data_IF_461861089037
#
_entry.id   IF_461861089037
#
_cell.length_a   1.000
_cell.length_b   1.000
_cell.length_c   1.000
_cell.angle_alpha   90.00
_cell.angle_beta   90.00
_cell.angle_gamma   90.00
#
_symmetry.space_group_name_H-M   'P 1'
#
loop_
_entity.id
_entity.type
_entity.pdbx_description
1 polymer ?
#
# COMPACT_ATOMS: atom_id res chain seq x y z
N UNK A 1 -12.36 19.95 -29.23
CA UNK A 1 -13.18 19.54 -28.34
C UNK A 1 -11.47 19.12 -27.26
N UNK A 2 -11.57 19.72 -25.96
CA UNK A 2 -10.99 19.64 -25.38
C UNK A 2 -11.32 18.37 -24.79
N UNK A 3 -9.82 17.76 -24.06
CA UNK A 3 -9.49 16.50 -23.58
C UNK A 3 -10.47 16.45 -21.98
N UNK A 4 -10.75 17.53 -21.59
CA UNK A 4 -12.02 17.49 -20.62
C UNK A 4 -13.58 17.20 -20.85
N UNK A 5 -13.38 17.58 -21.94
CA UNK A 5 -14.80 17.08 -22.98
C UNK A 5 -15.22 15.90 -22.93
N UNK A 6 -13.93 14.96 -23.56
CA UNK A 6 -13.42 13.51 -23.75
C UNK A 6 -13.54 13.28 -22.06
N UNK A 7 -13.25 13.49 -21.30
CA UNK A 7 -13.56 12.19 -20.16
C UNK A 7 -15.04 12.72 -19.17
N UNK A 8 -15.40 13.92 -19.66
CA UNK A 8 -16.67 14.23 -18.92
C UNK A 8 -17.80 13.46 -20.46
N UNK A 9 -17.78 12.97 -21.26
CA UNK A 9 -18.01 12.42 -22.26
C UNK A 9 -18.42 10.75 -21.94
N UNK A 10 -16.99 10.54 -21.47
CA UNK A 10 -16.61 9.08 -20.93
C UNK A 10 -17.74 8.62 -19.45
N UNK A 11 -17.33 9.60 -18.46
CA UNK A 11 -17.87 9.45 -17.38
C UNK A 11 -19.71 9.44 -17.41
N UNK A 12 -19.97 10.46 -18.31
CA UNK A 12 -21.41 10.07 -18.37
C UNK A 12 -21.95 9.22 -19.55
N UNK A 13 -21.11 8.79 -20.36
CA UNK A 13 -21.49 7.70 -20.92
C UNK A 13 -21.67 5.84 -20.07
N UNK A 14 -20.21 6.28 -19.18
CA UNK A 14 -20.10 4.79 -18.08
C UNK A 14 -21.55 5.10 -17.23
N UNK A 15 -22.23 6.19 -17.10
CA UNK A 15 -22.85 6.08 -16.23
C UNK A 15 -24.15 5.97 -16.90
N UNK A 16 -24.52 6.17 -18.10
CA UNK A 16 -25.12 5.89 -18.89
C UNK A 16 -25.46 3.90 -18.94
N UNK A 17 -24.78 3.88 -19.05
CA UNK A 17 -24.13 2.36 -19.78
C UNK A 17 -24.64 1.58 -18.05
N UNK A 18 -23.93 1.88 -17.23
CA UNK A 18 -24.61 1.77 -16.20
C UNK A 18 -25.66 1.52 -15.52
N UNK A 19 -26.47 3.04 -15.96
CA UNK A 19 -28.25 2.37 -15.60
C UNK A 19 -28.86 1.46 -16.74
N UNK A 20 -27.88 1.24 -17.50
CA UNK A 20 -28.86 0.52 -18.89
C UNK A 20 -28.51 -0.78 -18.18
N UNK A 21 -27.28 -0.94 -17.52
CA UNK A 21 -27.01 -2.46 -17.08
C UNK A 21 -27.62 -2.90 -16.14
N UNK A 22 -28.16 -1.59 -15.19
CA UNK A 22 -28.67 -2.06 -13.87
C UNK A 22 -30.48 -2.02 -14.02
N UNK A 23 -30.65 -1.29 -15.39
CA UNK A 23 -32.35 -1.41 -15.83
C UNK A 23 -32.39 -2.95 -16.20
N UNK A 24 -30.97 -3.31 -16.75
CA UNK A 24 -31.03 -5.05 -17.55
C UNK A 24 -30.86 -6.06 -16.41
N UNK A 25 -30.45 -5.61 -15.05
CA UNK A 25 -30.58 -5.98 -13.79
C UNK A 25 -31.90 -6.32 -13.50
N UNK A 26 -32.53 -5.59 -13.11
CA UNK A 26 -34.42 -5.62 -12.41
C UNK A 26 -34.80 -5.97 -13.87
N UNK A 27 -35.16 -6.20 -15.05
CA UNK A 27 -35.52 -6.91 -15.66
C UNK A 27 -35.18 -8.44 -15.56
N UNK A 28 -33.79 -8.74 -15.38
CA UNK A 28 -33.75 -9.86 -14.74
C UNK A 28 -33.90 -10.59 -13.75
N UNK A 29 -34.45 -9.43 -12.99
CA UNK A 29 -35.06 -10.22 -11.25
C UNK A 29 -36.46 -10.93 -11.40
N UNK A 30 -37.23 -11.43 -12.41
CA UNK A 30 -37.97 -11.73 -12.67
C UNK A 30 -37.76 -13.06 -13.42
N UNK A 31 -37.48 -14.50 -12.55
CA UNK A 31 -37.61 -15.39 -13.10
C UNK A 31 -37.02 -16.56 -14.50
N UNK A 32 -35.94 -15.92 -15.06
CA UNK A 32 -34.77 -16.53 -15.84
C UNK A 32 -33.94 -16.81 -15.66
N UNK A 33 -33.19 -18.20 -15.17
CA UNK A 33 -32.06 -18.74 -15.15
C UNK A 33 -31.34 -19.39 -16.05
N UNK A 34 -30.91 -18.77 -17.05
CA UNK A 34 -29.97 -19.00 -17.95
C UNK A 34 -28.33 -18.99 -17.75
N UNK A 35 -27.69 -19.62 -18.92
CA UNK A 35 -26.18 -19.32 -18.56
C UNK A 35 -26.21 -18.16 -19.04
N UNK A 36 -26.62 -17.46 -20.17
CA UNK A 36 -26.53 -16.08 -20.80
C UNK A 36 -26.20 -15.21 -19.70
N UNK A 37 -27.78 -15.63 -18.43
CA UNK A 37 -27.63 -14.22 -17.85
C UNK A 37 -26.58 -14.45 -16.66
N UNK A 38 -26.12 -15.71 -16.31
CA UNK A 38 -25.07 -15.72 -15.47
C UNK A 38 -23.71 -15.20 -15.99
N UNK A 39 -23.33 -15.31 -17.19
CA UNK A 39 -22.36 -14.54 -17.95
C UNK A 39 -22.18 -13.17 -18.15
N UNK A 40 -23.62 -12.63 -18.45
CA UNK A 40 -23.64 -11.10 -18.29
C UNK A 40 -23.76 -10.55 -17.01
N UNK A 41 -23.76 -11.12 -15.57
CA UNK A 41 -23.44 -10.96 -13.80
C UNK A 41 -22.53 -11.35 -13.97
N UNK A 42 -21.46 -12.15 -14.02
CA UNK A 42 -19.92 -12.12 -14.25
C UNK A 42 -19.23 -11.59 -14.85
N UNK A 43 -19.81 -10.55 -16.09
CA UNK A 43 -18.70 -9.32 -16.67
C UNK A 43 -19.59 -8.42 -15.85
N UNK A 44 -20.68 -8.24 -15.89
CA UNK A 44 -21.10 -6.99 -15.10
C UNK A 44 -19.86 -6.38 -13.69
N UNK A 45 -19.89 -8.09 -12.78
CA UNK A 45 -19.43 -8.05 -11.49
C UNK A 45 -17.61 -7.54 -12.38
N UNK A 46 -17.26 -8.01 -13.09
CA UNK A 46 -15.61 -7.39 -13.42
C UNK A 46 -15.78 -6.12 -14.06
N UNK A 47 -16.83 -5.50 -14.46
CA UNK A 47 -17.18 -4.38 -14.45
C UNK A 47 -16.93 -3.62 -13.28
N UNK A 48 -18.10 -3.79 -12.46
CA UNK A 48 -18.02 -3.17 -11.03
C UNK A 48 -16.61 -2.84 -10.44
N UNK A 49 -15.87 -3.89 -10.58
CA UNK A 49 -14.21 -4.19 -9.66
C UNK A 49 -13.66 -2.95 -10.38
N UNK A 50 -13.48 -2.53 -11.68
CA UNK A 50 -12.38 -1.68 -12.29
C UNK A 50 -13.03 -0.20 -11.58
N UNK A 51 -14.46 -0.28 -11.36
CA UNK A 51 -14.75 1.01 -10.87
C UNK A 51 -14.80 1.03 -9.32
N UNK A 52 -14.47 0.17 -8.46
CA UNK A 52 -13.80 -0.12 -7.32
C UNK A 52 -15.29 -0.05 -6.16
N UNK A 53 -16.15 -0.35 -6.58
CA UNK A 53 -17.34 -0.44 -6.21
C UNK A 53 -17.36 -2.09 -5.53
N UNK A 54 -16.69 -2.68 -4.28
CA UNK A 54 -16.82 -3.78 -3.79
C UNK A 54 -17.99 -4.49 -3.72
N UNK A 55 -19.07 -3.99 -2.76
CA UNK A 55 -20.02 -4.37 -2.54
C UNK A 55 -21.17 -4.85 -3.84
N UNK A 56 -21.64 -4.03 -4.83
CA UNK A 56 -21.73 -4.46 -5.89
C UNK A 56 -20.88 -5.69 -6.78
N UNK A 57 -19.79 -5.72 -6.91
CA UNK A 57 -19.17 -6.31 -7.72
C UNK A 57 -19.47 -7.66 -7.04
N UNK A 58 -19.22 -7.52 -5.45
CA UNK A 58 -18.98 -9.11 -4.52
C UNK A 58 -20.45 -9.72 -4.87
N UNK A 59 -21.80 -8.90 -5.01
CA UNK A 59 -23.33 -9.31 -5.37
C UNK A 59 -23.25 -9.61 -6.12
N UNK A 60 -22.53 -8.94 -7.41
CA UNK A 60 -23.12 -9.52 -8.68
C UNK A 60 -22.14 -11.12 -9.11
N UNK A 61 -20.95 -11.29 -8.47
CA UNK A 61 -20.61 -12.47 -9.12
C UNK A 61 -20.97 -13.53 -8.02
N UNK A 62 -21.68 -13.29 -7.07
CA UNK A 62 -22.21 -14.35 -6.07
C UNK A 62 -23.49 -14.63 -6.77
N UNK A 63 -24.21 -14.14 -7.41
CA UNK A 63 -25.48 -14.65 -7.93
C UNK A 63 -24.95 -15.17 -9.09
N UNK A 64 -23.79 -14.91 -10.38
CA UNK A 64 -23.45 -15.48 -11.17
C UNK A 64 -22.91 -16.54 -10.71
N UNK A 65 -22.07 -16.82 -9.65
CA UNK A 65 -21.91 -18.11 -9.51
C UNK A 65 -23.09 -19.15 -9.09
N UNK A 66 -24.46 -18.65 -8.62
CA UNK A 66 -25.68 -19.38 -7.71
C UNK A 66 -26.35 -19.89 -9.08
N UNK A 67 -26.35 -19.14 -9.96
CA UNK A 67 -26.76 -19.53 -11.47
C UNK A 67 -26.18 -20.80 -11.66
N UNK A 68 -24.93 -20.28 -12.04
CA UNK A 68 -24.35 -21.66 -12.77
C UNK A 68 -24.35 -22.61 -12.66
N UNK A 69 -24.05 -22.85 -10.56
CA UNK A 69 -23.92 -23.65 -10.09
C UNK A 69 -25.59 -24.83 -10.07
N UNK A 70 -26.58 -23.56 -10.45
CA UNK A 70 -27.84 -24.42 -10.12
C UNK A 70 -28.21 -24.98 -12.02
N UNK A 71 -28.01 -24.39 -12.97
CA UNK A 71 -28.01 -24.88 -14.14
C UNK A 71 -27.04 -26.03 -14.75
N UNK A 72 -25.78 -26.13 -14.25
CA UNK A 72 -24.49 -27.05 -14.64
C UNK A 72 -24.33 -28.05 -13.65
N UNK A 73 -24.33 -29.04 -14.10
CA UNK A 73 -23.76 -30.59 -13.26
C UNK A 73 -22.26 -30.71 -13.56
N UNK A 74 -21.68 -30.73 -12.65
CA UNK A 74 -20.32 -31.44 -12.71
C UNK A 74 -18.84 -30.25 -12.68
N UNK A 75 -18.00 -30.67 -13.12
CA UNK A 75 -16.71 -30.03 -13.47
C UNK A 75 -17.42 -28.95 -15.42
N UNK A 76 -17.37 -27.66 -14.82
CA UNK A 76 -17.86 -26.62 -16.17
C UNK A 76 -16.46 -25.37 -16.23
N UNK A 77 -16.51 -25.22 -17.23
CA UNK A 77 -15.22 -24.17 -17.48
C UNK A 77 -15.75 -22.46 -16.79
N UNK A 78 -17.77 -22.76 -16.75
CA UNK A 78 -18.35 -21.38 -16.48
C UNK A 78 -18.26 -21.36 -14.84
N UNK A 79 -18.80 -22.31 -14.23
CA UNK A 79 -18.52 -22.37 -12.66
C UNK A 79 -17.47 -22.41 -12.29
N UNK A 80 -15.73 -22.58 -12.78
CA UNK A 80 -14.51 -22.32 -12.62
C UNK A 80 -14.23 -20.76 -12.40
N UNK A 81 -15.06 -20.26 -13.81
CA UNK A 81 -14.83 -18.43 -14.39
C UNK A 81 -15.27 -17.86 -13.50
N UNK A 82 -17.09 -18.39 -12.72
CA UNK A 82 -17.38 -17.97 -11.54
C UNK A 82 -16.94 -17.50 -10.18
N UNK A 83 -16.46 -19.18 -9.95
CA UNK A 83 -15.52 -19.17 -8.97
C UNK A 83 -14.05 -17.98 -8.75
N UNK A 84 -13.70 -17.94 -9.64
CA UNK A 84 -12.90 -17.22 -9.92
C UNK A 84 -12.68 -15.31 -9.86
N UNK A 85 -14.01 -15.12 -10.26
CA UNK A 85 -14.60 -13.88 -10.47
C UNK A 85 -15.07 -13.70 -8.58
N UNK A 86 -15.63 -14.70 -8.20
CA UNK A 86 -16.11 -14.39 -7.13
C UNK A 86 -14.67 -14.22 -5.99
N UNK A 87 -13.97 -15.36 -5.91
CA UNK A 87 -12.70 -15.04 -5.38
C UNK A 87 -12.02 -13.78 -5.13
N UNK A 88 -11.63 -13.44 -6.72
CA UNK A 88 -11.32 -11.64 -6.77
C UNK A 88 -12.05 -10.84 -6.59
N UNK A 89 -13.27 -11.05 -6.00
CA UNK A 89 -14.32 -10.01 -5.55
C UNK A 89 -13.71 -9.59 -3.95
N UNK A 90 -14.05 -11.22 -2.93
CA UNK A 90 -13.78 -11.35 -1.96
C UNK A 90 -12.40 -10.94 -1.62
N UNK A 91 -10.97 -10.61 -2.95
CA UNK A 91 -9.72 -10.06 -2.31
C UNK A 91 -10.26 -8.64 -2.19
N UNK A 92 -11.30 -8.10 -2.97
CA UNK A 92 -11.17 -6.49 -3.18
C UNK A 92 -12.28 -6.38 -2.02
N UNK A 93 -12.72 -6.96 -0.98
CA UNK A 93 -13.42 -6.98 0.20
C UNK A 93 -12.34 -7.19 1.53
N UNK A 94 -11.29 -7.60 1.20
CA UNK A 94 -10.45 -7.61 1.76
C UNK A 94 -10.96 -8.85 2.83
N UNK A 95 -11.96 -10.14 2.43
CA UNK A 95 -11.90 -11.37 2.65
C UNK A 95 -10.77 -12.08 2.16
N UNK A 96 -9.60 -11.96 2.53
CA UNK A 96 -8.36 -13.13 1.72
C UNK A 96 -8.45 -14.90 2.51
N UNK A 97 -9.23 -15.08 3.11
CA UNK A 97 -9.44 -16.08 3.75
C UNK A 97 -10.52 -17.00 2.19
N UNK A 98 -11.38 -16.37 2.00
CA UNK A 98 -12.56 -16.53 1.04
C UNK A 98 -12.06 -16.58 -0.14
N UNK A 99 -10.93 -15.26 -0.44
CA UNK A 99 -10.85 -15.06 -2.08
C UNK A 99 -9.85 -16.37 -2.07
N UNK A 100 -8.94 -17.24 -1.14
CA UNK A 100 -7.69 -18.31 -1.29
C UNK A 100 -8.91 -19.57 -1.53
N UNK A 101 -10.21 -19.96 -0.68
CA UNK A 101 -10.97 -20.48 -0.58
C UNK A 101 -11.60 -20.98 -2.45
N UNK A 102 -11.75 -19.81 -2.53
CA UNK A 102 -12.91 -19.91 -3.90
C UNK A 102 -11.81 -20.14 -5.14
N UNK A 103 -10.72 -19.32 -4.96
CA UNK A 103 -9.54 -19.29 -6.44
C UNK A 103 -8.79 -20.94 -6.27
N UNK A 104 -9.12 -21.82 -4.97
CA UNK A 104 -8.25 -23.07 -4.75
C UNK A 104 -9.44 -23.94 -5.23
N UNK A 105 -10.58 -23.55 -5.31
CA UNK A 105 -12.00 -24.68 -5.65
C UNK A 105 -12.05 -24.29 -7.14
N UNK A 106 -11.83 -23.19 -8.08
CA UNK A 106 -11.98 -23.11 -9.13
C UNK A 106 -10.42 -23.84 -10.08
N UNK A 107 -9.02 -23.79 -9.32
CA UNK A 107 -7.78 -24.11 -9.71
C UNK A 107 -8.17 -25.59 -9.68
N UNK A 108 -8.29 -26.36 -8.76
CA UNK A 108 -8.88 -27.73 -8.52
C UNK A 108 -9.99 -28.13 -10.01
N UNK A 109 -10.77 -27.04 -10.09
CA UNK A 109 -11.92 -27.96 -11.30
C UNK A 109 -11.00 -27.82 -12.33
N UNK A 110 -11.03 -26.51 -13.08
CA UNK A 110 -9.77 -26.38 -14.23
C UNK A 110 -8.97 -27.85 -14.73
N UNK A 111 -7.95 -28.28 -13.42
CA UNK A 111 -6.96 -28.79 -13.45
C UNK A 111 -7.72 -30.76 -13.77
N UNK A 112 -9.13 -30.27 -13.50
CA UNK A 112 -9.53 -31.85 -13.57
C UNK A 112 -10.41 -31.45 -15.29
N UNK A 113 -10.95 -30.30 -15.78
CA UNK A 113 -11.27 -30.18 -17.12
C UNK A 113 -10.25 -30.05 -17.69
N UNK A 114 -8.65 -29.39 -17.68
CA UNK A 114 -7.92 -29.45 -18.78
C UNK A 114 -6.94 -30.06 -18.45
N UNK A 115 -6.25 -31.37 -19.44
CA UNK A 115 -5.16 -32.17 -18.94
C UNK A 115 -3.91 -31.74 -19.49
N UNK A 116 -4.20 -30.51 -20.42
CA UNK A 116 -2.98 -29.63 -21.13
C UNK A 116 -2.51 -28.40 -20.15
N UNK A 117 -1.58 -27.86 -20.31
CA UNK A 117 -1.10 -26.50 -19.94
C UNK A 117 -1.77 -25.30 -20.74
N UNK A 118 -2.59 -24.10 -20.18
CA UNK A 118 -3.14 -23.51 -20.28
C UNK A 118 -3.19 -22.36 -20.12
N UNK A 119 -3.15 -21.00 -20.61
CA UNK A 119 -3.04 -19.56 -19.99
C UNK A 119 -4.13 -19.65 -18.54
N UNK A 120 -5.51 -19.84 -18.79
CA UNK A 120 -6.11 -19.94 -17.65
C UNK A 120 -6.24 -20.64 -16.70
N UNK A 121 -5.48 -21.74 -16.43
CA UNK A 121 -4.46 -22.32 -15.54
C UNK A 121 -3.25 -21.83 -14.91
N UNK A 122 -2.67 -21.05 -15.56
CA UNK A 122 -1.34 -20.15 -15.56
C UNK A 122 -2.17 -19.20 -14.32
N UNK A 123 -3.08 -18.28 -15.23
CA UNK A 123 -3.78 -17.26 -14.48
C UNK A 123 -4.62 -17.61 -13.26
N UNK A 124 -5.08 -18.74 -13.26
CA UNK A 124 -5.36 -19.14 -12.03
C UNK A 124 -4.56 -19.40 -10.74
N UNK A 125 -3.35 -20.07 -11.13
CA UNK A 125 -2.23 -20.10 -10.32
C UNK A 125 -1.60 -19.18 -9.93
N UNK A 126 -1.39 -18.13 -10.89
CA UNK A 126 -1.06 -16.77 -10.24
C UNK A 126 -2.16 -16.04 -9.27
N UNK A 127 -3.01 -15.71 -9.63
CA UNK A 127 -4.12 -15.68 -8.74
C UNK A 127 -4.27 -16.60 -7.09
N UNK A 128 -3.77 -18.18 -7.03
CA UNK A 128 -3.78 -18.53 -6.01
C UNK A 128 -2.93 -17.83 -4.95
N UNK A 129 -1.40 -17.97 -5.97
CA UNK A 129 -0.50 -17.06 -5.34
C UNK A 129 -0.43 -16.05 -4.91
N UNK A 130 -1.24 -15.30 -5.54
CA UNK A 130 -1.80 -13.93 -5.08
C UNK A 130 -2.26 -13.85 -3.59
N UNK A 131 -3.23 -15.02 -3.64
CA UNK A 131 -4.10 -15.00 -3.05
C UNK A 131 -3.47 -15.84 -1.35
N UNK A 132 -2.55 -16.52 -1.70
CA UNK A 132 -1.33 -16.90 -0.47
C UNK A 132 -0.72 -15.69 0.37
N UNK A 133 0.28 -14.86 -0.69
CA UNK A 133 0.69 -13.21 -0.09
C UNK A 133 -0.53 -12.83 0.56
N UNK A 134 -1.40 -12.74 0.25
CA UNK A 134 -2.85 -11.88 1.11
C UNK A 134 -3.01 -12.16 2.40
N UNK A 135 -2.73 -13.77 3.00
CA UNK A 135 -2.89 -13.89 3.93
C UNK A 135 -1.48 -14.47 4.84
N UNK A 136 -0.08 -14.27 4.11
CA UNK A 136 1.30 -14.29 4.63
C UNK A 136 1.64 -14.62 4.45
N UNK A 137 1.22 -16.05 3.71
CA UNK A 137 2.06 -17.70 3.26
C UNK A 137 2.64 -17.34 2.01
N UNK A 138 4.16 -16.57 2.42
CA UNK A 138 5.26 -16.72 1.24
C UNK A 138 5.51 -17.58 0.87
N UNK A 139 5.65 -19.17 1.22
CA UNK A 139 5.90 -20.25 1.00
C UNK A 139 4.80 -20.83 -0.19
N UNK A 140 3.47 -21.08 -0.18
CA UNK A 140 2.68 -21.35 -0.81
C UNK A 140 2.82 -19.82 -2.29
N UNK A 141 2.83 -18.70 -1.59
CA UNK A 141 3.07 -18.23 -2.98
C UNK A 141 3.74 -18.08 -3.50
N UNK A 142 5.09 -18.41 -3.50
CA UNK A 142 6.15 -18.66 -4.19
C UNK A 142 6.36 -19.86 -4.86
N UNK A 143 5.56 -20.77 -4.63
CA UNK A 143 5.11 -22.42 -4.71
C UNK A 143 3.78 -21.45 -5.82
N UNK A 144 2.79 -21.30 -5.87
CA UNK A 144 2.07 -21.30 -7.06
C UNK A 144 2.07 -20.47 -8.31
N UNK A 145 2.72 -18.88 -7.16
CA UNK A 145 3.56 -17.99 -8.51
C UNK A 145 4.45 -18.81 -9.42
N UNK A 146 5.46 -19.82 -9.23
CA UNK A 146 6.75 -20.34 -9.73
C UNK A 146 5.55 -21.40 -10.59
N UNK A 147 4.70 -22.20 -9.99
CA UNK A 147 3.71 -23.25 -10.68
C UNK A 147 3.14 -22.52 -12.41
N UNK A 148 2.62 -21.17 -11.89
CA UNK A 148 2.36 -20.05 -13.23
C UNK A 148 3.36 -19.74 -13.82
N UNK A 149 4.00 -19.07 -13.80
CA UNK A 149 5.60 -19.04 -14.53
C UNK A 149 6.06 -20.23 -15.56
N UNK A 150 5.85 -21.37 -14.96
CA UNK A 150 6.75 -22.30 -15.42
C UNK A 150 5.43 -23.03 -16.80
N UNK A 151 3.83 -22.56 -16.49
CA UNK A 151 2.98 -23.10 -16.88
C UNK A 151 3.33 -22.22 -17.94
N UNK A 152 3.08 -20.72 -17.80
CA UNK A 152 3.45 -20.24 -19.42
C UNK A 152 4.31 -20.16 -19.97
N UNK A 153 5.67 -20.52 -19.53
CA UNK A 153 6.70 -20.58 -20.33
C UNK A 153 6.65 -21.52 -21.57
N UNK A 154 5.77 -22.98 -20.90
CA UNK A 154 5.83 -24.02 -21.61
C UNK A 154 4.49 -23.79 -22.67
N UNK A 155 3.33 -22.62 -22.11
CA UNK A 155 2.66 -22.56 -23.55
C UNK A 155 2.78 -21.57 -24.15
N UNK A 156 3.87 -20.75 -24.08
CA UNK A 156 4.64 -19.72 -25.09
C UNK A 156 5.91 -20.03 -25.53
N UNK A 157 5.78 -21.50 -25.67
CA UNK A 157 7.07 -22.53 -25.93
C UNK A 157 8.66 -21.57 -25.61
N UNK A 158 8.49 -21.13 -24.64
CA UNK A 158 9.89 -20.26 -24.37
C UNK A 158 9.78 -18.70 -25.02
N UNK A 159 9.50 -18.46 -25.88
CA UNK A 159 9.26 -17.43 -26.24
C UNK A 159 9.03 -16.47 -25.40
N UNK A 160 10.16 -15.27 -25.68
CA UNK A 160 9.71 -13.81 -24.95
C UNK A 160 8.31 -13.25 -25.48
N UNK A 161 7.40 -12.89 -24.03
CA UNK A 161 6.48 -11.94 -23.94
C UNK A 161 5.75 -11.32 -23.07
N UNK A 162 5.25 -10.42 -23.18
CA UNK A 162 5.01 -9.54 -21.67
C UNK A 162 4.29 -10.25 -20.89
N UNK A 163 3.57 -11.49 -20.78
CA UNK A 163 2.96 -11.91 -19.82
C UNK A 163 3.69 -12.67 -18.95
N UNK A 164 4.65 -13.50 -19.30
CA UNK A 164 6.16 -13.72 -18.90
C UNK A 164 6.76 -13.36 -18.57
N UNK A 165 7.52 -11.83 -19.11
CA UNK A 165 8.04 -10.74 -18.31
C UNK A 165 7.03 -10.13 -17.01
N UNK A 166 5.46 -10.09 -16.93
CA UNK A 166 5.09 -10.20 -15.66
C UNK A 166 4.88 -11.12 -14.68
N UNK A 167 5.25 -12.37 -15.10
CA UNK A 167 5.40 -13.26 -14.22
C UNK A 167 6.46 -13.91 -13.75
N UNK A 168 7.87 -13.18 -14.33
CA UNK A 168 9.02 -12.68 -13.73
C UNK A 168 8.65 -11.56 -12.36
N UNK A 169 7.91 -10.89 -12.71
CA UNK A 169 8.38 -9.58 -11.95
C UNK A 169 7.16 -9.97 -10.60
N UNK A 170 6.19 -10.63 -10.92
CA UNK A 170 5.20 -11.45 -10.01
C UNK A 170 6.23 -12.04 -9.13
N UNK A 171 6.87 -13.29 -9.33
CA UNK A 171 7.97 -14.07 -8.56
C UNK A 171 8.74 -13.45 -8.01
N UNK A 172 9.19 -12.25 -8.82
CA UNK A 172 10.80 -11.61 -7.71
C UNK A 172 10.30 -10.82 -6.78
N UNK A 173 8.84 -10.42 -7.07
CA UNK A 173 7.60 -9.38 -5.70
C UNK A 173 7.67 -10.65 -4.37
N UNK A 174 7.21 -12.41 -4.97
CA UNK A 174 7.58 -13.23 -3.78
C UNK A 174 8.29 -13.59 -2.83
N UNK A 175 9.64 -13.64 -3.79
CA UNK A 175 11.26 -13.73 -3.36
C UNK A 175 11.51 -12.66 -2.49
N UNK A 176 10.91 -11.42 -2.56
CA UNK A 176 11.18 -10.25 -1.58
C UNK A 176 9.97 -10.54 -0.20
N UNK A 177 9.30 -10.63 -0.42
CA UNK A 177 8.25 -10.92 0.54
C UNK A 177 8.72 -12.19 1.44
N UNK A 178 9.39 -12.87 0.89
CA UNK A 178 10.33 -14.18 1.99
C UNK A 178 11.32 -13.40 2.64
N UNK A 179 12.48 -12.45 1.81
CA UNK A 179 13.39 -11.90 2.43
C UNK A 179 14.28 -12.16 1.32
N UNK A 180 14.06 -12.82 0.76
CA UNK A 180 15.48 -13.57 -0.71
C UNK A 180 15.49 -12.30 -1.55
N UNK A 181 16.11 -11.21 -1.29
CA UNK A 181 16.37 -10.01 -2.19
C UNK A 181 17.33 -10.62 -3.41
N UNK A 182 18.58 -11.96 -2.99
CA UNK A 182 19.12 -12.06 -4.24
C UNK A 182 18.13 -12.75 -5.30
N UNK A 183 17.26 -13.70 -4.84
CA UNK A 183 16.32 -14.10 -5.85
C UNK A 183 15.39 -12.90 -6.60
N UNK A 184 15.00 -11.97 -5.67
CA UNK A 184 13.96 -10.98 -6.22
C UNK A 184 15.18 -10.09 -7.51
N UNK A 185 16.10 -9.45 -7.22
CA UNK A 185 16.99 -8.71 -8.41
C UNK A 185 17.29 -9.42 -9.56
N UNK A 186 17.65 -10.93 -9.07
CA UNK A 186 17.87 -12.04 -10.54
C UNK A 186 16.77 -11.53 -11.19
N UNK A 187 15.48 -12.35 -10.71
CA UNK A 187 13.93 -12.20 -11.38
C UNK A 187 13.88 -11.23 -12.11
N UNK A 188 13.84 -9.81 -11.29
CA UNK A 188 13.34 -8.48 -11.92
C UNK A 188 14.35 -8.21 -12.90
N UNK A 189 15.50 -8.88 -13.09
CA UNK A 189 16.56 -8.46 -14.28
C UNK A 189 16.39 -9.09 -15.17
N UNK A 190 15.95 -10.42 -15.14
CA UNK A 190 15.68 -11.58 -16.18
C UNK A 190 14.68 -11.25 -17.01
N UNK A 191 12.92 -9.91 -16.16
CA UNK A 191 12.14 -10.03 -16.68
C UNK A 191 12.27 -8.30 -17.83
N UNK A 192 13.53 -7.82 -16.90
CA UNK A 192 13.63 -6.18 -17.72
C UNK A 192 14.71 -6.51 -19.16
N UNK A 193 15.13 -7.46 -18.56
CA UNK A 193 16.05 -7.76 -20.43
C UNK A 193 15.07 -8.24 -21.15
N UNK A 194 13.58 -9.44 -20.60
CA UNK A 194 12.96 -9.36 -21.75
C UNK A 194 12.42 -8.57 -22.31
N UNK A 195 11.94 -7.81 -21.74
CA UNK A 195 11.14 -6.54 -22.14
C UNK A 195 12.05 -5.56 -22.85
N UNK A 196 13.30 -5.46 -23.10
CA UNK A 196 14.08 -4.94 -23.63
C UNK A 196 14.41 -5.32 -25.07
N UNK A 197 14.12 -6.69 -24.77
CA UNK A 197 14.31 -7.20 -26.14
C UNK A 197 12.95 -7.40 -26.83
N UNK A 198 11.63 -7.10 -26.35
CA UNK A 198 10.28 -6.99 -26.91
C UNK A 198 10.08 -5.95 -27.38
N UNK A 199 10.74 -4.40 -26.63
CA UNK A 199 10.10 -3.24 -26.90
C UNK A 199 11.78 -2.49 -27.48
N UNK A 200 11.69 -2.23 -28.68
CA UNK A 200 13.00 -1.12 -28.80
C UNK A 200 12.24 0.23 -29.04
N UNK A 201 11.30 0.54 -28.49
CA UNK A 201 11.40 2.00 -27.90
C UNK A 201 10.59 1.80 -26.84
N UNK A 202 10.39 3.46 -26.35
CA UNK A 202 10.01 3.64 -24.96
C UNK A 202 8.93 2.80 -24.40
N UNK A 203 8.47 2.17 -23.71
CA UNK A 203 7.03 1.50 -23.46
C UNK A 203 7.23 1.41 -21.80
N UNK A 204 6.02 1.94 -21.44
CA UNK A 204 5.16 1.91 -20.50
C UNK A 204 5.63 0.67 -19.18
N UNK A 205 5.33 -0.62 -19.56
CA UNK A 205 6.29 -1.69 -19.35
C UNK A 205 7.76 -1.56 -18.59
N UNK A 206 8.00 -1.53 -19.84
CA UNK A 206 9.75 -1.57 -19.82
C UNK A 206 10.14 -0.38 -18.72
N UNK A 207 9.17 0.70 -18.57
CA UNK A 207 9.33 1.54 -17.55
C UNK A 207 9.04 1.32 -15.79
N UNK A 208 8.11 0.62 -15.97
CA UNK A 208 7.35 -0.52 -14.62
C UNK A 208 8.44 -1.67 -14.46
N UNK A 209 9.44 -1.99 -15.04
CA UNK A 209 9.98 -3.24 -14.76
C UNK A 209 11.81 -2.14 -14.41
N UNK A 210 12.04 -1.10 -14.60
CA UNK A 210 13.16 -0.42 -14.46
C UNK A 210 12.85 0.14 -13.14
N UNK A 211 12.13 0.28 -12.84
CA UNK A 211 11.39 1.50 -11.76
C UNK A 211 11.40 -0.27 -10.50
N UNK A 212 10.56 -1.29 -10.67
CA UNK A 212 10.44 -2.29 -9.43
C UNK A 212 12.22 -2.95 -9.25
N UNK A 213 12.97 -3.15 -10.32
CA UNK A 213 14.66 -3.35 -10.92
C UNK A 213 14.83 -2.32 -9.76
N UNK A 214 14.84 -1.32 -9.89
CA UNK A 214 15.74 -0.17 -8.78
C UNK A 214 15.25 -0.39 -7.33
N UNK A 215 14.04 -0.55 -7.40
CA UNK A 215 13.35 -1.09 -5.93
C UNK A 215 14.10 -2.30 -5.40
N UNK A 216 14.11 -3.08 -5.94
CA UNK A 216 15.10 -4.69 -5.41
C UNK A 216 16.59 -4.63 -5.19
N UNK A 217 16.75 -3.66 -5.84
CA UNK A 217 18.54 -3.11 -5.31
C UNK A 217 18.16 -2.38 -4.47
N UNK A 218 17.15 -1.53 -4.04
CA UNK A 218 16.79 -0.91 -2.72
C UNK A 218 16.62 -1.41 -1.36
N UNK A 219 16.07 -2.74 -1.75
CA UNK A 219 15.95 -3.82 -0.50
C UNK A 219 16.99 -4.27 -0.29
N UNK A 220 18.12 -4.17 -0.72
CA UNK A 220 19.90 -4.64 -0.03
C UNK A 220 20.60 -3.65 -0.07
N UNK A 221 20.38 -2.35 0.09
CA UNK A 221 20.64 -1.32 0.80
C UNK A 221 21.91 -0.54 -0.84
N UNK A 222 21.46 -0.86 -2.24
CA UNK A 222 22.47 -0.86 -3.11
C UNK A 222 22.08 0.22 -3.84
N UNK A 223 22.68 2.01 -3.37
CA UNK A 223 22.04 3.55 -3.77
C UNK A 223 22.32 3.02 -4.95
N UNK A 224 23.50 2.89 -5.95
CA UNK A 224 23.99 2.98 -6.97
C UNK A 224 23.07 2.51 -7.99
N UNK A 225 22.99 1.70 -8.16
CA UNK A 225 21.94 0.69 -9.10
C UNK A 225 20.17 0.98 -8.68
N UNK A 226 20.02 1.39 -7.28
CA UNK A 226 18.26 1.40 -7.08
C UNK A 226 18.27 3.26 -7.91
N UNK A 227 19.36 3.92 -7.83
CA UNK A 227 19.13 5.52 -8.54
C UNK A 227 19.54 4.88 -10.10
N UNK A 228 20.26 4.51 -10.33
CA UNK A 228 20.71 4.56 -12.14
C UNK A 228 18.81 4.22 -11.95
N UNK A 229 18.37 2.56 -12.22
CA UNK A 229 17.35 2.23 -12.51
C UNK A 229 16.19 3.02 -12.34
N UNK A 230 15.75 3.89 -11.22
CA UNK A 230 14.92 4.58 -11.15
C UNK A 230 14.50 5.61 -11.48
N UNK A 231 15.79 6.35 -12.32
CA UNK A 231 16.16 7.79 -12.89
C UNK A 231 15.71 7.17 -14.17
N UNK A 232 16.26 6.08 -14.67
CA UNK A 232 15.87 5.26 -16.37
C UNK A 232 14.61 5.39 -16.25
N UNK A 233 13.85 4.74 -15.05
CA UNK A 233 12.25 5.07 -15.18
C UNK A 233 11.43 5.54 -15.73
N UNK A 234 12.06 7.24 -14.38
CA UNK A 234 11.44 8.55 -14.81
C UNK A 234 12.16 8.89 -16.02
N UNK A 235 13.13 9.02 -16.64
CA UNK A 235 13.24 9.48 -18.07
C UNK A 235 12.50 9.18 -18.96
N UNK A 236 12.54 7.56 -18.96
CA UNK A 236 11.06 6.75 -20.42
C UNK A 236 10.09 7.17 -19.63
N UNK A 237 9.82 7.29 -19.02
CA UNK A 237 8.06 7.87 -18.47
C UNK A 237 7.99 9.75 -19.14
N UNK A 238 8.67 9.89 -18.58
CA UNK A 238 9.01 11.60 -19.52
C UNK A 238 9.30 11.68 -20.62
N UNK A 239 9.71 10.92 -21.49
CA UNK A 239 9.55 10.80 -23.28
C UNK A 239 8.45 10.33 -23.29
N UNK A 240 7.33 9.22 -22.88
CA UNK A 240 6.40 8.54 -22.93
C UNK A 240 5.23 9.58 -23.15
N UNK A 241 5.25 10.59 -22.13
CA UNK A 241 4.34 11.72 -21.78
C UNK A 241 4.14 12.68 -21.83
N UNK A 242 5.45 13.35 -22.32
CA UNK A 242 6.25 14.58 -22.76
C UNK A 242 6.00 15.21 -21.43
N UNK A 243 5.97 16.88 -21.75
CA UNK A 243 5.87 17.91 -20.84
C UNK A 243 4.87 17.90 -19.89
N UNK A 244 3.93 17.26 -20.02
CA UNK A 244 2.72 16.88 -19.17
C UNK A 244 2.58 16.60 -18.17
N UNK A 245 1.47 17.09 -17.25
CA UNK A 245 1.15 16.59 -16.18
C UNK A 245 0.88 15.31 -16.30
N UNK A 246 1.76 14.06 -15.70
CA UNK A 246 1.07 12.61 -15.52
C UNK A 246 1.37 11.98 -14.19
N UNK A 247 0.40 11.36 -13.70
CA UNK A 247 0.07 10.74 -12.28
C UNK A 247 1.80 10.02 -12.14
N UNK A 248 1.56 8.89 -12.81
CA UNK A 248 3.04 8.71 -13.01
C UNK A 248 4.52 8.86 -13.25
N UNK A 249 4.71 10.03 -13.20
CA UNK A 249 5.70 10.78 -13.40
C UNK A 249 5.54 11.58 -12.33
N UNK A 250 4.80 12.03 -11.61
CA UNK A 250 4.66 12.66 -9.97
C UNK A 250 4.78 11.35 -9.19
N UNK A 251 4.31 10.07 -9.30
CA UNK A 251 4.88 9.38 -8.91
C UNK A 251 6.24 8.87 -8.70
N UNK A 252 6.74 9.10 -9.72
CA UNK A 252 8.45 8.47 -10.10
C UNK A 252 8.70 9.96 -9.09
N UNK A 253 9.05 11.11 -9.61
CA UNK A 253 9.17 12.05 -8.54
C UNK A 253 9.10 12.11 -7.33
N UNK A 254 8.12 11.71 -6.13
CA UNK A 254 7.61 11.30 -5.37
C UNK A 254 8.92 10.46 -4.79
N UNK A 255 8.82 8.86 -5.18
CA UNK A 255 9.25 8.17 -4.73
C UNK A 255 11.48 8.26 -5.07
N UNK A 256 11.26 8.68 -6.08
CA UNK A 256 13.06 9.31 -6.13
C UNK A 256 13.61 9.86 -5.29
N UNK A 257 12.76 11.30 -4.59
CA UNK A 257 12.95 11.92 -3.89
C UNK A 257 12.57 11.26 -2.41
N UNK A 258 11.44 10.63 -1.83
CA UNK A 258 12.22 9.83 -0.69
C UNK A 258 12.97 8.72 -0.57
N UNK A 259 13.55 8.70 -1.60
CA UNK A 259 14.72 7.73 -1.63
C UNK A 259 16.06 8.69 -1.82
N UNK A 260 16.07 9.46 -2.18
CA UNK A 260 17.22 10.60 -1.72
C UNK A 260 17.19 11.04 -0.12
N UNK A 261 15.92 10.99 0.45
CA UNK A 261 15.50 11.36 2.07
C UNK A 261 16.23 10.29 2.50
N UNK A 262 16.18 8.80 2.29
CA UNK A 262 16.57 7.50 2.99
C UNK A 262 17.98 7.61 2.92
N UNK A 263 18.81 8.20 2.45
CA UNK A 263 20.19 8.23 1.98
C UNK A 263 20.64 9.74 2.68
N UNK A 264 19.92 10.27 3.23
CA UNK A 264 20.42 11.53 3.72
C UNK A 264 20.63 12.78 2.66
N UNK A 265 20.47 12.74 1.03
CA UNK A 265 20.41 14.19 0.29
C UNK A 265 19.08 14.43 0.55
N UNK A 266 18.83 15.62 1.42
CA UNK A 266 18.20 16.49 1.37
C UNK A 266 17.49 17.62 0.33
N UNK A 267 18.78 17.70 -0.62
CA UNK A 267 18.40 18.54 -1.37
C UNK A 267 17.50 18.19 -2.76
N UNK A 268 18.19 17.03 -2.86
CA UNK A 268 17.72 15.93 -4.11
C UNK A 268 16.12 15.91 -3.54
N UNK A 269 16.23 15.14 -2.35
CA UNK A 269 14.62 15.04 -1.90
C UNK A 269 13.55 16.23 -2.30
N UNK A 270 14.66 17.67 -1.38
CA UNK A 270 12.87 18.32 -1.55
C UNK A 270 12.78 19.19 -3.37
N UNK A 271 13.91 18.70 -3.93
CA UNK A 271 13.56 18.91 -5.22
C UNK A 271 12.50 18.10 -5.80
N UNK A 272 12.92 16.81 -5.57
CA UNK A 272 12.08 16.06 -6.48
C UNK A 272 10.45 16.04 -5.46
N UNK A 273 10.69 15.55 -4.66
CA UNK A 273 9.17 15.64 -3.90
C UNK A 273 8.37 17.12 -4.28
N UNK A 274 9.56 18.36 -4.31
CA UNK A 274 7.94 19.33 -3.95
C UNK A 274 8.00 19.42 -5.52
N UNK A 275 8.44 18.89 -6.97
CA UNK A 275 8.20 18.71 -8.46
C UNK A 275 6.61 18.07 -8.26
N UNK A 276 6.91 16.33 -7.44
CA UNK A 276 5.86 16.15 -7.60
C UNK A 276 4.38 16.60 -7.18
N UNK A 277 4.50 17.01 -5.90
CA UNK A 277 3.45 17.84 -5.43
C UNK A 277 2.64 18.62 -5.66
N UNK A 278 3.24 19.44 -6.68
CA UNK A 278 3.07 20.89 -7.67
C UNK A 278 2.21 19.66 -9.12
N UNK A 279 2.67 18.67 -8.97
CA UNK A 279 2.18 18.11 -10.40
C UNK A 279 0.91 17.28 -9.98
N UNK A 280 0.88 16.68 -8.75
CA UNK A 280 -0.12 15.77 -7.80
C UNK A 280 -1.29 17.09 -8.19
N UNK A 281 -1.28 18.36 -7.26
CA UNK A 281 -1.61 19.27 -7.23
C UNK A 281 -2.44 19.71 -8.63
N UNK A 282 -1.63 19.95 -9.41
CA UNK A 282 -2.05 20.27 -11.42
C UNK A 282 -3.31 19.07 -11.30
N UNK A 283 -2.59 17.62 -11.58
CA UNK A 283 -3.67 16.60 -11.99
C UNK A 283 -4.97 16.44 -10.98
N UNK A 284 -4.89 16.73 -9.88
CA UNK A 284 -6.08 16.25 -9.01
C UNK A 284 -7.12 17.77 -9.44
N UNK A 285 -6.32 18.48 -9.15
CA UNK A 285 -8.19 19.81 -8.65
C UNK A 285 -8.65 19.96 -7.92
N UNK A 286 -8.59 19.23 -6.64
CA UNK A 286 -9.55 18.77 -5.55
C UNK A 286 -8.75 18.07 -4.28
N UNK A 287 -8.92 18.40 -3.16
CA UNK A 287 -8.44 17.50 -1.73
C UNK A 287 -8.58 16.46 -2.17
N UNK A 288 -7.65 15.38 -1.59
CA UNK A 288 -7.47 14.41 -2.20
C UNK A 288 -6.59 13.88 -0.44
N UNK A 289 -6.88 12.23 -0.31
CA UNK A 289 -6.08 11.70 0.69
C UNK A 289 -4.58 11.81 0.41
N UNK A 290 -3.74 11.39 -0.11
CA UNK A 290 -2.72 10.90 -0.98
C UNK A 290 -1.72 12.70 -0.75
N UNK A 291 -3.12 13.27 -1.72
CA UNK A 291 -2.32 14.58 -1.91
C UNK A 291 -1.78 15.34 -0.36
N UNK A 292 -2.60 15.22 0.26
CA UNK A 292 -2.37 15.76 1.75
C UNK A 292 -1.12 15.11 2.30
N UNK A 293 -0.91 13.42 2.18
CA UNK A 293 -0.10 13.14 2.72
C UNK A 293 1.14 13.39 1.69
N UNK A 294 1.52 13.81 0.71
CA UNK A 294 2.38 14.29 -0.11
C UNK A 294 2.65 15.69 0.45
N UNK A 295 1.83 16.68 0.91
CA UNK A 295 2.20 17.92 1.42
C UNK A 295 2.92 17.76 2.79
N UNK A 296 2.40 16.45 3.43
CA UNK A 296 3.13 16.48 4.88
C UNK A 296 4.51 15.79 4.66
N UNK A 297 5.00 15.36 3.57
CA UNK A 297 6.15 14.68 3.50
C UNK A 297 6.71 15.42 2.94
N UNK A 298 6.39 16.54 1.48
CA UNK A 298 7.04 17.91 1.51
C UNK A 298 7.62 18.75 2.69
N UNK A 299 6.59 18.59 3.60
CA UNK A 299 6.74 19.46 5.02
C UNK A 299 7.97 18.82 5.37
N UNK A 300 8.21 17.80 5.29
CA UNK A 300 9.78 16.73 6.36
C UNK A 300 10.39 17.55 5.49
N UNK A 301 10.80 17.23 4.11
CA UNK A 301 11.80 17.77 3.14
C UNK A 301 12.49 19.05 3.24
N UNK A 302 11.32 19.97 3.77
CA UNK A 302 11.43 21.45 3.80
C UNK A 302 12.63 21.38 5.27
N UNK A 303 11.42 20.79 6.64
CA UNK A 303 12.00 20.54 7.95
C UNK A 303 13.77 19.75 8.06
N UNK A 304 14.02 18.95 6.90
CA UNK A 304 15.19 18.31 7.02
C UNK A 304 16.48 18.77 5.91
N UNK A 305 16.25 20.03 5.60
CA UNK A 305 16.24 21.00 4.76
C UNK A 305 16.61 22.45 5.51
N UNK A 306 16.79 22.27 6.76
CA UNK A 306 16.59 23.54 7.95
C UNK A 306 15.25 24.68 7.71
N UNK A 307 14.41 24.21 6.63
CA UNK A 307 13.01 25.42 6.59
C UNK A 307 11.77 24.97 7.47
N UNK A 308 11.91 25.05 8.83
CA UNK A 308 11.17 24.38 9.74
C UNK A 308 9.63 25.04 9.97
N UNK A 309 9.67 26.51 9.90
CA UNK A 309 8.72 27.44 9.06
C UNK A 309 8.22 26.67 8.05
N UNK A 310 8.67 26.23 7.06
CA UNK A 310 7.43 25.75 5.93
C UNK A 310 7.42 24.50 5.92
N UNK A 311 8.02 23.51 6.80
CA UNK A 311 7.60 22.29 6.95
C UNK A 311 6.29 22.58 8.30
N UNK A 312 5.78 23.33 9.27
CA UNK A 312 4.92 23.69 9.80
C UNK A 312 3.90 24.04 9.41
N UNK A 313 4.00 25.17 8.02
CA UNK A 313 2.93 25.89 6.99
C UNK A 313 2.52 24.38 6.47
N UNK A 314 3.29 23.82 5.58
CA UNK A 314 2.65 22.64 5.03
C UNK A 314 2.03 21.57 6.02
N UNK A 315 2.41 21.02 6.80
CA UNK A 315 1.72 20.21 8.20
C UNK A 315 0.64 20.69 8.21
N UNK A 316 0.11 21.90 8.44
CA UNK A 316 -0.95 22.72 8.82
C UNK A 316 -1.84 23.00 7.17
N UNK A 317 -1.33 22.79 6.16
CA UNK A 317 -1.51 22.83 5.03
C UNK A 317 -3.07 20.98 4.98
N UNK A 318 -1.94 20.20 5.12
CA UNK A 318 -2.02 19.04 5.00
C UNK A 318 -3.20 18.62 5.95
N UNK A 319 -3.33 19.06 7.12
CA UNK A 319 -4.10 18.86 8.25
C UNK A 319 -5.68 19.53 7.60
N UNK A 320 -5.87 20.76 6.84
CA UNK A 320 -6.68 21.30 6.44
C UNK A 320 -7.40 20.45 5.72
N UNK A 321 -6.53 19.93 4.70
CA UNK A 321 -7.62 19.15 3.56
C UNK A 321 -7.87 18.16 4.39
N UNK A 322 -7.18 17.30 5.26
CA UNK A 322 -7.94 15.75 5.47
C UNK A 322 -9.25 16.14 6.77
N UNK A 323 -9.46 17.12 7.43
CA UNK A 323 -10.17 17.79 7.73
C UNK A 323 -11.74 18.63 6.55
N UNK A 324 -11.41 18.77 5.26
CA UNK A 324 -12.16 18.63 4.80
C UNK A 324 -12.64 17.83 4.11
N UNK A 325 -11.58 17.14 3.71
CA UNK A 325 -12.08 15.23 2.95
C UNK A 325 -12.85 14.45 4.31
N UNK A 326 -13.02 14.68 5.40
CA UNK A 326 -13.33 13.75 6.47
C UNK A 326 -13.87 14.42 7.63
N UNK A 327 -15.60 14.21 8.00
CA UNK A 327 -16.17 14.67 8.72
C UNK A 327 -16.36 14.13 10.18
N UNK A 328 -16.04 14.99 11.29
CA UNK A 328 -15.99 14.54 12.83
C UNK A 328 -14.16 14.19 12.87
N UNK A 329 -14.65 12.98 14.15
CA UNK A 329 -13.38 12.19 14.32
C UNK A 329 -12.51 11.20 13.50
N UNK A 330 -11.53 11.47 12.33
CA UNK A 330 -10.93 10.37 11.95
C UNK A 330 -9.12 10.25 12.42
N UNK A 331 -8.63 9.12 12.05
CA UNK A 331 -7.44 8.91 12.08
C UNK A 331 -6.18 10.01 11.37
N UNK A 332 -6.65 9.99 9.87
CA UNK A 332 -5.54 10.97 9.37
C UNK A 332 -5.96 12.25 10.20
N UNK A 333 -6.87 12.97 10.34
CA UNK A 333 -6.91 13.89 11.28
C UNK A 333 -6.28 14.05 12.41
N UNK A 334 -6.13 13.18 13.74
CA UNK A 334 -5.15 12.26 14.76
C UNK A 334 -3.98 12.93 14.19
N UNK A 335 -3.72 11.98 13.64
CA UNK A 335 -1.81 12.05 12.67
C UNK A 335 -1.55 13.12 12.51
N UNK A 336 -2.18 13.85 11.43
CA UNK A 336 -1.78 15.15 11.24
C UNK A 336 -1.96 16.72 12.67
N UNK A 337 -2.52 16.64 13.46
CA UNK A 337 -2.44 17.07 14.78
C UNK A 337 -0.85 16.65 15.56
N UNK A 338 -0.77 15.57 15.32
CA UNK A 338 0.56 14.35 15.95
C UNK A 338 1.53 15.46 15.21
N UNK A 339 1.65 15.16 14.17
CA UNK A 339 2.41 15.37 13.00
C UNK A 339 3.11 17.32 13.13
N UNK A 340 1.79 18.44 13.15
CA UNK A 340 1.69 19.54 13.61
C UNK A 340 2.64 19.96 14.95
N UNK A 341 2.20 18.69 16.06
CA UNK A 341 2.52 19.13 17.49
C UNK A 341 4.23 19.00 17.33
N UNK A 342 4.76 17.68 16.69
CA UNK A 342 6.33 17.25 16.22
C UNK A 342 6.84 18.94 15.71
N UNK A 343 6.70 19.33 14.53
CA UNK A 343 6.89 20.58 13.25
C UNK A 343 7.33 21.50 15.02
N UNK A 344 5.66 21.72 15.69
CA UNK A 344 6.08 22.89 16.72
C UNK A 344 7.13 22.62 17.59
N UNK A 345 7.44 21.29 17.90
CA UNK A 345 8.52 20.51 19.19
C UNK A 345 10.12 21.17 18.47
N UNK A 346 10.15 20.90 17.12
CA UNK A 346 11.10 21.42 15.74
C UNK A 346 11.63 22.43 16.25
N UNK A 347 10.60 23.79 16.22
CA UNK A 347 10.59 25.27 16.53
C UNK A 347 11.15 25.30 17.99
N UNK A 348 11.38 24.90 18.78
CA UNK A 348 11.09 25.10 20.19
C UNK A 348 9.73 25.35 20.44
N UNK A 349 8.53 25.33 20.25
CA UNK A 349 7.49 26.23 20.54
C UNK A 349 6.63 25.04 21.79
N UNK A 350 7.13 24.13 22.59
CA UNK A 350 6.92 23.91 23.80
C UNK A 350 4.92 23.60 23.86
N UNK A 351 4.99 24.63 23.97
CA UNK A 351 3.30 24.93 23.95
C UNK A 351 2.30 24.76 22.95
N UNK A 352 1.99 25.08 22.14
CA UNK A 352 1.77 24.55 20.61
C UNK A 352 2.04 23.20 20.24
N UNK A 353 3.10 22.64 20.48
CA UNK A 353 3.50 21.23 20.84
C UNK A 353 2.38 20.43 21.68
N UNK A 354 2.43 20.93 22.87
CA UNK A 354 1.32 19.97 24.05
C UNK A 354 -0.05 20.15 23.71
N UNK A 355 -0.13 21.71 23.17
CA UNK A 355 -1.68 21.92 22.81
C UNK A 355 -2.16 20.63 20.84
N UNK A 356 -1.51 20.69 20.69
CA UNK A 356 -1.45 19.82 19.35
C UNK A 356 -1.37 18.43 19.71
N UNK A 357 -0.61 17.70 20.01
CA UNK A 357 -0.52 16.62 20.92
C UNK A 357 -1.86 15.55 21.45
N UNK A 358 -1.67 16.69 22.20
CA UNK A 358 -3.49 16.53 23.15
C UNK A 358 -4.90 16.83 22.71
N UNK A 359 -4.75 17.71 21.61
CA UNK A 359 -5.70 17.20 20.66
C UNK A 359 -6.04 16.02 19.79
N UNK A 360 -4.68 15.60 19.22
CA UNK A 360 -4.54 14.11 18.64
C UNK A 360 -4.83 13.02 19.55
N UNK A 361 -4.44 13.50 21.03
CA UNK A 361 -4.76 12.09 22.02
C UNK A 361 -6.19 12.23 22.23
N UNK A 362 -6.35 12.98 22.33
CA UNK A 362 -8.27 13.30 22.78
C UNK A 362 -9.30 13.00 21.40
N UNK A 363 -8.71 12.60 20.24
CA UNK A 363 -9.28 12.17 18.89
C UNK A 363 -9.31 10.71 18.85
N UNK A 364 -7.35 10.01 19.11
CA UNK A 364 -7.97 8.71 19.40
C UNK A 364 -8.53 7.97 20.39
N UNK A 365 -8.55 8.71 21.61
CA UNK A 365 -9.13 8.26 22.27
C UNK A 365 -11.01 8.30 22.47
N UNK A 366 -10.80 9.06 21.89
CA UNK A 366 -12.67 8.84 21.25
C UNK A 366 -12.78 7.54 20.24
N UNK A 367 -11.81 7.67 19.02
CA UNK A 367 -11.19 6.69 18.06
C UNK A 367 -11.96 5.35 17.85
N UNK A 368 -11.01 5.21 19.49
CA UNK A 368 -10.25 3.76 19.81
C UNK A 368 -10.79 3.61 21.25
N UNK A 369 -11.55 2.91 21.64
CA UNK A 369 -11.67 2.29 23.00
C UNK A 369 -10.81 1.49 23.39
N UNK A 370 -10.16 0.34 23.00
CA UNK A 370 -8.83 -0.13 23.10
C UNK A 370 -7.42 0.35 22.67
N UNK A 371 -6.43 -0.42 23.30
CA UNK A 371 -5.46 -0.46 22.48
C UNK A 371 -5.47 -0.37 20.88
N UNK A 372 -4.51 0.56 20.55
CA UNK A 372 -3.93 1.22 19.29
C UNK A 372 -2.64 1.65 19.02
N UNK A 373 -1.69 0.90 17.99
CA UNK A 373 -0.29 1.31 17.80
C UNK A 373 0.01 3.23 17.88
N UNK A 374 -1.26 4.12 16.91
CA UNK A 374 -1.13 5.19 16.98
C UNK A 374 -1.32 6.23 18.18
N UNK A 375 -2.20 5.64 18.75
CA UNK A 375 -2.19 5.71 20.42
C UNK A 375 -1.68 5.90 21.16
N UNK A 376 -0.61 4.52 20.77
CA UNK A 376 0.60 4.48 21.56
C UNK A 376 1.72 5.34 21.48
N UNK A 377 2.04 5.47 20.41
CA UNK A 377 2.81 6.42 19.70
C UNK A 377 2.60 8.06 20.18
N UNK A 378 1.50 8.49 20.09
CA UNK A 378 0.76 9.61 20.90
C UNK A 378 1.05 9.81 21.90
N UNK A 379 0.76 8.85 23.06
CA UNK A 379 1.12 8.98 24.34
C UNK A 379 2.65 9.02 24.57
N UNK A 380 3.70 8.44 23.77
CA UNK A 380 5.00 8.64 24.03
C UNK A 380 5.49 10.26 23.88
N UNK A 381 4.33 10.61 22.58
CA UNK A 381 4.77 12.33 22.14
C UNK A 381 4.45 13.34 22.94
N UNK A 382 3.05 13.13 23.45
CA UNK A 382 2.71 13.63 24.67
C UNK A 382 3.93 13.56 25.73
N UNK A 383 4.10 12.50 26.58
CA UNK A 383 5.03 12.28 27.33
C UNK A 383 6.30 13.19 27.58
N UNK A 384 6.85 13.03 26.12
CA UNK A 384 8.14 14.01 25.83
C UNK A 384 7.56 15.23 25.30
N UNK A 385 7.05 15.98 25.24
CA UNK A 385 6.19 17.12 25.56
C UNK A 385 6.13 17.92 27.06
N UNK A 386 5.12 16.72 27.60
CA UNK A 386 5.91 17.41 29.03
C UNK A 386 7.13 17.33 29.64
N UNK A 387 8.13 16.69 29.37
CA UNK A 387 9.07 15.83 29.57
C UNK A 387 10.03 17.81 29.23
N UNK A 388 9.77 18.08 28.16
CA UNK A 388 10.22 19.57 27.88
C UNK A 388 9.63 20.35 28.29
N UNK A 389 8.41 20.61 28.79
CA UNK A 389 7.95 21.47 29.70
C UNK A 389 8.06 21.01 31.68
N UNK A 390 9.34 20.72 31.60
CA UNK A 390 9.46 20.13 33.04
C UNK A 390 8.62 19.33 33.99
N UNK A 391 7.58 18.92 33.39
CA UNK A 391 6.78 18.22 34.09
C UNK A 391 6.84 16.15 33.81
N UNK A 392 8.02 16.30 35.04
CA UNK A 392 8.91 14.81 34.64
C UNK A 392 7.57 13.90 35.39
N UNK A 393 6.79 14.27 36.07
CA UNK A 393 5.61 13.22 36.61
C UNK A 393 4.74 12.84 35.72
N UNK A 394 4.07 14.05 34.90
CA UNK A 394 3.28 13.59 33.94
C UNK A 394 4.02 12.80 32.67
N UNK A 395 5.56 13.12 32.44
CA UNK A 395 6.20 12.61 31.45
C UNK A 395 5.97 10.99 31.29
N UNK A 396 6.28 10.92 33.17
CA UNK A 396 6.47 9.23 33.46
C UNK A 396 5.09 8.33 33.07
N UNK A 397 4.37 9.20 33.68
CA UNK A 397 2.55 8.68 33.75
C UNK A 397 2.24 8.26 31.84
N UNK A 398 2.68 8.86 31.00
CA UNK A 398 2.75 9.14 29.75
C UNK A 398 2.75 7.90 28.88
N UNK A 399 4.23 7.84 29.46
CA UNK A 399 5.57 7.22 29.13
C UNK A 399 5.33 5.55 29.06
N UNK A 400 4.77 5.10 31.01
CA UNK A 400 4.17 3.80 31.21
C UNK A 400 3.13 3.71 30.47
N UNK A 401 1.88 4.72 29.94
CA UNK A 401 0.70 3.96 29.48
C UNK A 401 1.09 3.76 28.15
N UNK A 402 2.34 4.39 27.29
CA UNK A 402 2.66 3.91 26.19
C UNK A 402 3.33 2.67 26.37
N UNK A 403 4.06 2.25 26.90
CA UNK A 403 4.53 0.74 26.78
C UNK A 403 3.84 0.27 27.20
N UNK A 404 2.98 0.01 28.19
CA UNK A 404 1.60 -1.07 28.82
C UNK A 404 0.66 -1.40 27.28
N UNK A 405 -0.10 -0.47 26.88
CA UNK A 405 -0.55 -0.17 25.35
C UNK A 405 0.18 -1.30 24.23
N UNK A 406 1.63 -1.15 23.99
CA UNK A 406 2.41 -1.84 22.89
C UNK A 406 2.38 -3.22 23.84
N UNK A 407 2.99 -3.50 24.85
CA UNK A 407 2.98 -4.61 25.53
C UNK A 407 1.53 -5.65 25.27
N UNK A 408 0.06 -4.91 24.94
CA UNK A 408 -1.05 -5.99 24.99
C UNK A 408 -1.20 -5.99 23.64
N UNK A 409 -0.42 -4.64 22.63
CA UNK A 409 -0.47 -4.97 21.33
C UNK A 409 0.21 -5.66 20.66
N UNK A 410 1.27 -6.34 21.12
CA UNK A 410 2.73 -6.99 20.43
C UNK A 410 2.62 -8.02 21.25
N UNK A 411 2.73 -9.49 20.65
CA UNK A 411 3.38 -10.55 21.14
C UNK A 411 4.87 -10.43 21.27
N UNK A 412 5.67 -10.37 22.24
CA UNK A 412 7.09 -10.39 21.77
C UNK A 412 8.10 -9.28 21.97
N UNK A 413 9.32 -9.23 21.18
CA UNK A 413 9.75 -8.23 20.95
C UNK A 413 9.83 -7.46 19.98
N UNK A 414 9.51 -6.11 20.53
CA UNK A 414 9.18 -5.38 19.67
C UNK A 414 10.36 -4.00 19.27
N UNK A 415 10.33 -3.34 18.31
CA UNK A 415 11.53 -1.99 18.15
C UNK A 415 11.12 -0.80 18.79
N UNK A 416 10.04 -0.41 18.52
CA UNK A 416 8.91 0.48 19.41
C UNK A 416 9.01 0.31 20.91
N UNK A 417 8.94 -0.96 21.51
CA UNK A 417 8.79 -1.04 23.01
C UNK A 417 9.98 -1.17 23.37
N UNK A 418 11.02 -1.43 22.46
CA UNK A 418 12.81 -1.56 23.24
C UNK A 418 13.15 0.15 23.64
N UNK A 419 12.66 1.00 22.46
CA UNK A 419 12.65 2.72 22.09
C UNK A 419 12.26 3.00 23.36
N UNK A 420 10.66 3.02 23.70
CA UNK A 420 10.13 3.00 24.63
C UNK A 420 10.84 2.69 25.93
N UNK A 421 11.22 1.48 26.34
CA UNK A 421 11.77 0.90 27.44
C UNK A 421 12.92 2.07 27.64
N UNK A 422 13.89 2.22 26.24
CA UNK A 422 15.03 2.76 26.65
C UNK A 422 14.92 4.37 27.36
N UNK A 423 13.59 5.06 27.21
CA UNK A 423 13.30 6.13 27.37
C UNK A 423 12.75 6.40 28.56
N UNK A 424 12.29 5.45 28.94
CA UNK A 424 11.39 5.07 30.64
C UNK A 424 12.83 4.83 31.65
N UNK A 425 13.60 3.89 30.95
CA UNK A 425 15.15 3.77 31.92
C UNK A 425 16.07 5.23 31.87
N UNK A 426 16.01 6.46 31.01
CA UNK A 426 15.93 7.60 31.06
C UNK A 426 15.69 8.27 32.43
N UNK A 427 14.43 8.42 32.00
CA UNK A 427 13.74 8.69 33.05
C UNK A 427 13.91 8.52 34.05
N UNK A 428 13.87 7.32 34.87
CA UNK A 428 14.40 6.88 36.08
C UNK A 428 15.26 7.52 36.30
N UNK A 429 16.54 7.45 35.78
CA UNK A 429 17.94 7.88 35.82
C UNK A 429 17.50 9.24 36.56
N UNK A 430 17.04 10.15 35.68
CA UNK A 430 16.94 11.72 35.78
C UNK A 430 15.81 11.82 37.06
N UNK A 431 15.86 10.81 37.63
CA UNK A 431 14.77 11.19 39.07
C UNK A 431 15.13 10.26 39.68
N UNK A 432 16.32 9.89 39.69
CA UNK A 432 17.23 9.57 40.92
C UNK A 432 16.82 7.84 41.52
N UNK A 433 16.07 7.27 41.08
CA UNK A 433 15.86 6.04 40.81
C UNK A 433 16.66 4.85 39.73
N UNK A 434 17.84 4.41 40.38
CA UNK A 434 18.86 3.47 39.82
C UNK A 434 18.30 2.28 39.39
N UNK A 435 17.62 1.86 40.01
CA UNK A 435 16.77 0.32 40.20
C UNK A 435 15.70 0.16 39.05
N UNK A 436 14.95 1.23 38.91
CA UNK A 436 14.24 0.86 37.89
C UNK A 436 15.01 1.77 36.25
N UNK A 437 16.05 2.93 36.44
CA UNK A 437 16.66 2.38 35.42
C UNK A 437 17.27 1.71 35.21
N UNK A 438 18.19 0.56 36.03
CA UNK A 438 18.95 -0.25 35.58
C UNK A 438 17.78 -1.55 34.82
N UNK A 439 16.66 -1.86 35.72
CA UNK A 439 15.49 -2.55 34.85
C UNK A 439 15.67 -2.74 33.72
N UNK A 440 14.59 -1.50 33.38
CA UNK A 440 14.39 -1.30 32.34
C UNK A 440 15.44 -0.87 30.98
N UNK A 441 16.52 -0.99 31.20
CA UNK A 441 17.41 -0.87 30.30
C UNK A 441 18.05 -2.04 29.79
N UNK A 442 18.35 -3.06 31.22
CA UNK A 442 18.07 -4.87 30.94
C UNK A 442 17.60 -5.09 30.27
N UNK A 443 16.08 -4.58 30.30
CA UNK A 443 14.71 -5.32 29.66
C UNK A 443 15.21 -4.67 28.53
N UNK A 444 15.47 -3.30 27.48
CA UNK A 444 15.59 -3.15 26.45
C UNK A 444 16.85 -3.81 25.68
N UNK A 445 17.62 -3.62 26.22
CA UNK A 445 18.98 -4.31 25.41
C UNK A 445 18.66 -6.13 25.56
N UNK A 446 17.91 -6.96 26.31
CA UNK A 446 17.52 -8.20 25.79
C UNK A 446 16.70 -7.89 24.70
N UNK A 447 15.95 -7.11 24.04
CA UNK A 447 14.65 -7.27 22.80
C UNK A 447 15.86 -7.77 21.87
N UNK A 448 15.30 -8.95 21.20
CA UNK A 448 16.21 -9.79 20.07
C UNK A 448 15.08 -8.94 18.93
N UNK A 449 15.63 -7.80 18.77
CA UNK A 449 15.01 -6.78 17.74
C UNK A 449 15.47 -7.24 16.38
N UNK A 450 14.96 -8.16 15.49
CA UNK A 450 14.49 -8.52 13.98
C UNK A 450 14.28 -7.20 13.59
N UNK A 451 15.51 -6.67 13.25
CA UNK A 451 15.64 -5.56 12.11
C UNK A 451 14.93 -5.42 11.15
N UNK A 452 13.30 -6.11 11.08
CA UNK A 452 13.07 -6.57 9.30
C UNK A 452 12.81 -5.02 8.73
N UNK A 453 13.59 -4.78 8.27
CA UNK A 453 14.23 -3.47 7.03
C UNK A 453 13.19 -2.99 6.23
N UNK A 454 12.03 -3.40 6.60
CA UNK A 454 10.65 -3.44 5.30
C UNK A 454 8.95 -2.33 6.59
N UNK A 455 9.64 -2.39 8.03
CA UNK A 455 8.52 -1.12 8.41
C UNK A 455 9.18 0.22 8.03
N UNK A 456 8.09 0.43 7.03
CA UNK A 456 8.38 1.96 6.07
C UNK A 456 8.78 3.28 7.52
N UNK A 457 9.58 3.98 6.94
CA UNK A 457 9.52 4.87 7.99
C UNK A 457 8.84 5.48 7.60
N UNK A 458 7.64 5.41 8.53
CA UNK A 458 6.23 6.77 8.99
C UNK A 458 7.25 7.11 9.57
N UNK A 459 7.59 8.41 8.81
CA UNK A 459 7.69 9.76 9.33
C UNK A 459 6.50 10.31 9.56
N UNK A 460 5.95 10.64 11.16
CA UNK A 460 5.05 11.49 11.51
C UNK A 460 5.05 12.84 11.13
#
# INVERSE_FOLDING_TARGET
>A
MSLSDSEDIFFSKSEEKLNDLYAEYIELSTDCYSIDVAQKLNELSRFYRDFKNPKTELKLAQKSLEIYQFLLSGDHYEIADGLSNLGLSYRNNYEHKLELKYLLEALRMLKRLSVDDSDILAETLMNVGLAYRNIGDHINEIKFVSESFEMRKRVCNGENNQHLAKSLEQLGTAFSNLGDYKQEIKLKLESLIMLTKLYDYDHIELAASLNSTGTAFGNINELSNMLKYKKASLQMRQRLYGDNDHAEIAESLYHLGLTYRKFADYIHDLEYVRKAVEMKKRILMRDDVELAEWINNLGVSYGNNGDLKKELDLKIEAYQMRCRLFSGDHQEIAASLNNIGLAYRKLGDHKNELKYLLKGLDMYERLYEGDHRHKASLLNNVGIAYSNNKENKLYLNYLIRSIDMYRRLYDGDHMELSYLLKNLSMAYGKNGDSKNELKYKVESDNMKINVCHCEHYFYF
#
